data_IF_563857793364
#
_entry.id   IF_563857793364
#
_cell.length_a   1.000
_cell.length_b   1.000
_cell.length_c   1.000
_cell.angle_alpha   90.00
_cell.angle_beta   90.00
_cell.angle_gamma   90.00
#
_symmetry.space_group_name_H-M   'P 1'
#
loop_
_entity.id
_entity.type
_entity.pdbx_description
1 polymer ?
#
# COMPACT_ATOMS: atom_id res chain seq x y z
N UNK A 1 25.01 -3.62 0.83
CA UNK A 1 25.21 -4.16 -0.20
C UNK A 1 26.29 -4.56 -0.36
N UNK A 2 26.95 -5.85 -1.31
CA UNK A 2 28.54 -5.90 -1.18
C UNK A 2 28.68 -6.41 -2.18
N UNK A 3 30.06 -6.27 -1.91
CA UNK A 3 31.05 -6.35 -3.45
C UNK A 3 32.19 -7.15 -2.83
N UNK A 4 33.04 -7.97 -3.91
CA UNK A 4 33.97 -9.32 -3.18
C UNK A 4 35.16 -8.77 -4.42
N UNK A 5 36.01 -9.21 -3.51
CA UNK A 5 37.45 -8.71 -4.00
C UNK A 5 38.35 -9.83 -3.96
N UNK A 6 39.27 -10.49 -5.08
CA UNK A 6 39.83 -11.06 -4.81
C UNK A 6 41.66 -10.57 -4.79
N UNK A 7 42.77 -10.59 -3.99
CA UNK A 7 43.27 -9.67 -3.85
C UNK A 7 43.83 -8.72 -2.78
N UNK A 8 45.23 -8.58 -3.16
CA UNK A 8 45.24 -6.77 -1.98
C UNK A 8 45.14 -5.51 -2.48
N UNK A 9 43.92 -5.03 -2.90
CA UNK A 9 42.94 -4.63 -3.99
C UNK A 9 42.39 -3.29 -3.23
N UNK A 10 42.37 -1.99 -3.08
CA UNK A 10 41.57 -0.95 -2.59
C UNK A 10 40.26 -1.10 -2.90
N UNK A 11 38.75 -1.47 -2.33
CA UNK A 11 37.55 -1.21 -2.42
C UNK A 11 37.00 0.28 -2.09
N UNK A 12 36.06 1.02 -3.09
CA UNK A 12 35.46 2.34 -2.98
C UNK A 12 33.96 2.00 -2.91
N UNK A 13 33.19 2.88 -2.31
CA UNK A 13 31.79 2.75 -2.83
C UNK A 13 31.71 4.53 -3.11
N UNK A 14 30.89 4.47 -4.38
CA UNK A 14 30.42 5.85 -5.15
C UNK A 14 29.10 6.02 -5.00
N UNK A 15 28.50 6.74 -4.55
CA UNK A 15 27.12 7.31 -4.70
C UNK A 15 26.81 7.82 -6.21
N UNK A 16 26.08 7.29 -7.50
CA UNK A 16 26.12 7.94 -8.52
C UNK A 16 24.74 8.92 -8.47
N UNK A 17 24.78 10.00 -8.96
CA UNK A 17 23.74 11.33 -9.15
C UNK A 17 24.29 11.80 -9.98
N UNK A 18 23.76 13.32 -10.23
CA UNK A 18 24.08 14.00 -11.06
C UNK A 18 25.52 14.46 -10.80
N UNK A 19 25.89 14.57 -9.73
CA UNK A 19 27.81 14.52 -9.47
C UNK A 19 28.12 13.17 -8.86
N UNK A 20 29.51 12.10 -9.02
CA UNK A 20 29.72 11.53 -8.16
C UNK A 20 29.89 11.90 -6.83
N UNK A 21 29.43 11.38 -5.98
CA UNK A 21 30.30 11.58 -4.52
C UNK A 21 30.68 10.13 -3.99
N UNK A 22 31.81 10.11 -3.64
CA UNK A 22 32.67 9.33 -3.19
C UNK A 22 32.39 9.14 -1.27
N UNK A 23 31.64 8.17 -1.24
CA UNK A 23 31.24 7.31 0.44
C UNK A 23 32.36 7.34 1.22
N UNK A 24 33.28 6.01 0.66
CA UNK A 24 33.84 5.40 1.16
C UNK A 24 35.21 4.77 0.83
N UNK A 25 36.56 4.60 1.03
CA UNK A 25 37.42 4.26 0.66
C UNK A 25 38.09 3.53 1.40
N UNK A 26 38.39 1.71 0.93
CA UNK A 26 38.52 0.75 1.99
C UNK A 26 37.56 0.82 3.21
N UNK A 27 38.45 1.41 4.44
CA UNK A 27 37.06 1.13 6.14
C UNK A 27 37.13 2.63 6.32
N UNK A 28 38.09 3.73 6.02
CA UNK A 28 37.34 5.16 5.70
C UNK A 28 36.69 6.01 5.15
N UNK A 29 35.56 6.51 5.93
CA UNK A 29 34.30 7.04 5.24
C UNK A 29 34.87 8.42 5.07
N UNK A 30 34.71 8.77 3.43
CA UNK A 30 34.86 10.14 2.72
C UNK A 30 33.47 10.79 2.55
N UNK A 31 32.10 10.19 2.68
CA UNK A 31 31.17 10.86 2.53
C UNK A 31 30.87 11.78 4.05
N UNK A 32 30.28 12.91 3.89
CA UNK A 32 30.16 13.70 4.82
C UNK A 32 28.47 13.28 5.80
N UNK A 33 28.12 12.49 5.35
CA UNK A 33 26.89 12.06 6.03
C UNK A 33 27.47 10.81 7.27
N UNK A 34 27.28 10.65 7.80
CA UNK A 34 28.14 9.58 9.49
C UNK A 34 27.02 8.80 8.78
N UNK A 35 25.89 8.23 8.31
CA UNK A 35 25.33 7.22 8.05
C UNK A 35 26.04 6.22 7.14
N UNK A 36 27.01 6.67 6.22
CA UNK A 36 27.79 5.73 5.71
C UNK A 36 28.87 5.12 5.48
N UNK A 37 29.05 3.92 6.05
CA UNK A 37 30.04 3.05 6.97
C UNK A 37 30.35 1.59 6.02
N UNK A 38 32.06 1.60 5.55
CA UNK A 38 32.43 0.40 5.37
C UNK A 38 32.33 -0.90 6.16
N UNK A 39 32.16 -1.80 6.49
CA UNK A 39 32.48 -3.01 6.97
C UNK A 39 33.17 -4.20 5.91
N UNK A 40 34.07 -4.61 7.02
CA UNK A 40 34.88 -5.56 6.22
C UNK A 40 35.53 -6.24 7.30
N UNK A 41 35.71 -8.03 7.14
CA UNK A 41 35.63 -9.07 7.85
C UNK A 41 36.82 -9.11 7.64
N UNK A 42 38.03 -9.80 7.96
CA UNK A 42 39.61 -9.66 7.93
C UNK A 42 39.87 -10.79 7.36
N UNK A 43 38.79 -12.12 7.23
CA UNK A 43 38.35 -12.96 6.58
C UNK A 43 37.63 -13.14 5.57
N UNK A 44 36.90 -12.35 4.98
CA UNK A 44 35.75 -11.97 4.17
C UNK A 44 36.60 -11.53 3.02
N UNK A 45 36.21 -12.02 1.30
CA UNK A 45 36.08 -10.90 0.53
C UNK A 45 35.04 -9.97 0.53
N UNK A 46 33.93 -10.04 0.93
CA UNK A 46 33.19 -9.24 0.70
C UNK A 46 33.30 -7.88 1.84
N UNK A 47 33.00 -6.69 1.08
CA UNK A 47 33.52 -5.21 1.59
C UNK A 47 31.66 -4.81 1.16
N UNK A 48 31.16 -4.71 2.61
CA UNK A 48 30.19 -4.04 2.72
C UNK A 48 29.73 -2.87 2.82
N UNK A 49 28.82 -2.12 1.99
CA UNK A 49 27.79 -0.52 2.30
C UNK A 49 27.22 -0.50 3.33
N UNK A 50 27.00 -0.44 4.51
CA UNK A 50 26.15 -0.03 5.38
C UNK A 50 25.40 1.48 5.00
N UNK A 51 24.37 1.31 5.44
CA UNK A 51 23.89 2.78 5.46
C UNK A 51 22.62 2.34 5.90
N UNK A 52 23.33 3.46 7.69
CA UNK A 52 21.99 3.76 8.97
C UNK A 52 21.00 4.52 8.39
N UNK A 53 19.74 4.46 9.05
CA UNK A 53 18.40 4.74 9.13
C UNK A 53 18.13 4.85 7.84
N UNK A 54 18.12 4.55 6.88
CA UNK A 54 17.61 4.79 5.43
C UNK A 54 16.61 5.43 5.26
N UNK A 55 16.55 6.42 4.16
CA UNK A 55 15.39 7.23 3.49
C UNK A 55 15.36 7.08 2.41
N UNK A 56 13.77 7.34 1.72
CA UNK A 56 13.95 6.98 0.59
C UNK A 56 14.14 7.65 -0.94
N UNK A 57 15.61 9.12 0.09
CA UNK A 57 16.04 10.05 -0.81
C UNK A 57 17.52 9.47 -0.93
N UNK A 58 17.69 7.95 -0.04
CA UNK A 58 18.92 7.63 -0.41
C UNK A 58 19.04 6.35 -1.08
N UNK A 59 17.67 6.06 -1.97
CA UNK A 59 17.48 4.95 -3.55
C UNK A 59 18.40 5.45 -4.50
N UNK A 60 18.71 4.88 -5.92
CA UNK A 60 19.40 5.01 -6.58
C UNK A 60 20.73 4.35 -6.42
N UNK A 61 21.46 4.17 -8.18
CA UNK A 61 22.64 3.57 -8.43
C UNK A 61 23.83 4.04 -7.20
N UNK A 62 24.73 2.79 -6.54
CA UNK A 62 25.52 2.17 -5.94
C UNK A 62 26.79 2.06 -6.74
N UNK A 63 28.21 2.65 -6.71
CA UNK A 63 29.14 1.83 -7.46
C UNK A 63 29.99 1.45 -6.30
N UNK A 64 30.44 -0.04 -6.43
CA UNK A 64 31.52 -0.21 -6.01
C UNK A 64 32.48 -0.59 -7.03
N UNK A 65 33.72 0.31 -6.48
CA UNK A 65 35.23 -0.12 -7.57
C UNK A 65 36.38 -0.32 -7.14
N UNK A 66 36.88 -0.95 -7.94
CA UNK A 66 38.12 -1.83 -7.38
C UNK A 66 39.04 -1.30 -7.89
N UNK A 67 40.65 -0.68 -7.47
CA UNK A 67 41.40 -0.11 -7.59
C UNK A 67 42.23 -0.81 -8.84
N UNK A 68 41.64 -1.55 -9.68
CA UNK A 68 42.86 -2.16 -10.70
C UNK A 68 42.85 -1.30 -11.29
N UNK A 69 44.09 -1.87 -12.69
CA UNK A 69 44.09 -1.43 -14.04
C UNK A 69 43.96 -1.73 -14.68
N UNK A 70 42.59 -1.59 -15.63
CA UNK A 70 41.86 -0.99 -15.31
C UNK A 70 41.07 -1.19 -14.28
N UNK A 71 40.04 0.31 -13.66
CA UNK A 71 39.09 0.14 -12.98
C UNK A 71 37.97 -0.67 -13.13
N UNK A 72 37.83 -1.96 -12.24
CA UNK A 72 36.74 -2.72 -12.26
C UNK A 72 35.71 -2.00 -11.44
N UNK A 73 34.33 -2.18 -11.64
CA UNK A 73 33.26 -1.73 -11.36
C UNK A 73 31.92 -2.58 -10.99
N UNK A 74 31.33 -2.88 -10.41
CA UNK A 74 30.13 -3.14 -10.03
C UNK A 74 28.50 -1.74 -9.99
N UNK A 75 27.61 -2.41 -10.23
CA UNK A 75 26.53 -1.10 -10.28
C UNK A 75 25.63 -2.21 -9.70
N UNK A 76 24.82 -1.29 -8.36
CA UNK A 76 24.09 -1.53 -7.65
C UNK A 76 22.80 -0.86 -7.52
N UNK A 77 21.75 -1.06 -7.59
CA UNK A 77 20.65 -0.23 -7.61
C UNK A 77 20.01 -0.34 -5.94
N UNK A 78 19.71 0.39 -5.03
CA UNK A 78 19.13 0.65 -3.47
C UNK A 78 17.49 0.73 -4.11
N UNK A 79 16.72 -0.03 -3.99
CA UNK A 79 14.92 0.46 -3.67
C UNK A 79 15.41 0.49 -1.99
N UNK A 80 14.52 1.42 -1.52
CA UNK A 80 14.12 1.82 0.01
C UNK A 80 12.76 2.00 -0.12
N UNK A 81 11.98 0.64 0.60
CA UNK A 81 10.23 0.62 0.36
C UNK A 81 10.62 1.10 1.75
N UNK A 82 8.97 1.55 2.55
CA UNK A 82 8.43 1.69 3.61
C UNK A 82 7.48 0.34 3.55
N UNK A 83 7.57 -0.20 4.81
CA UNK A 83 6.61 -1.13 5.26
C UNK A 83 5.34 -0.89 5.60
N UNK A 84 4.34 -1.48 5.19
CA UNK A 84 3.27 -0.97 5.37
C UNK A 84 1.98 -2.53 5.31
N UNK A 85 1.63 -2.87 6.75
CA UNK A 85 0.64 -3.13 7.30
C UNK A 85 -0.69 -3.27 6.01
N UNK A 86 -1.54 -4.24 5.61
CA UNK A 86 -2.69 -4.49 4.91
C UNK A 86 -3.71 -5.11 5.47
N UNK A 87 -5.46 -4.61 5.38
CA UNK A 87 -6.12 -5.34 6.07
C UNK A 87 -6.52 -5.64 4.46
N UNK A 88 -7.08 -7.23 4.39
CA UNK A 88 -7.39 -7.78 3.32
C UNK A 88 -9.06 -7.34 3.05
N UNK A 89 -9.11 -7.45 1.90
CA UNK A 89 -10.66 -6.71 1.82
C UNK A 89 -10.42 -5.12 1.33
N UNK A 90 -12.13 -4.56 1.13
CA UNK A 90 -12.44 -3.52 0.55
C UNK A 90 -12.15 -2.66 2.16
N UNK A 91 -11.82 -1.30 2.20
CA UNK A 91 -11.57 -0.23 3.06
C UNK A 91 -12.73 -0.16 3.79
N UNK A 92 -14.23 -0.56 3.20
CA UNK A 92 -15.54 -0.71 4.26
C UNK A 92 -16.37 -2.18 3.73
N UNK A 93 -16.45 -2.40 5.04
CA UNK A 93 -16.94 -4.18 5.37
C UNK A 93 -18.33 -3.80 6.17
N UNK A 94 -19.01 -4.74 5.03
CA UNK A 94 -20.52 -4.76 5.29
C UNK A 94 -21.12 -6.26 6.08
N UNK A 95 -21.26 -6.48 7.39
CA UNK A 95 -21.69 -7.52 8.25
C UNK A 95 -22.80 -7.59 8.82
N UNK A 96 -23.84 -8.50 8.76
CA UNK A 96 -25.09 -8.75 8.97
C UNK A 96 -25.04 -9.32 10.77
N UNK A 97 -25.50 -8.64 11.70
CA UNK A 97 -25.81 -8.96 12.97
C UNK A 97 -25.78 -10.99 13.34
N UNK A 98 -25.25 -10.96 14.40
CA UNK A 98 -24.87 -12.24 14.51
C UNK A 98 -24.14 -13.42 13.36
N UNK A 99 -23.72 -12.60 12.07
CA UNK A 99 -22.78 -13.04 11.38
C UNK A 99 -21.55 -13.72 11.91
N UNK A 100 -20.51 -14.16 11.05
CA UNK A 100 -18.82 -13.92 12.10
C UNK A 100 -18.23 -13.15 11.06
N UNK A 101 -17.53 -12.30 11.58
CA UNK A 101 -16.52 -10.83 11.55
C UNK A 101 -15.31 -11.73 11.34
N UNK A 102 -14.35 -12.00 10.50
CA UNK A 102 -12.92 -11.94 10.52
C UNK A 102 -12.19 -10.68 9.75
N UNK A 103 -11.37 -10.56 10.04
CA UNK A 103 -10.09 -9.47 9.41
C UNK A 103 -9.12 -10.21 9.69
N UNK A 104 -7.77 -10.09 8.54
CA UNK A 104 -6.88 -10.39 7.96
C UNK A 104 -5.68 -9.34 7.57
N UNK A 105 -4.86 -9.56 8.98
CA UNK A 105 -4.10 -8.20 8.58
C UNK A 105 -2.06 -8.77 7.74
N UNK A 106 -1.66 -8.28 6.72
CA UNK A 106 -0.41 -8.70 6.77
C UNK A 106 0.36 -7.47 6.73
N UNK A 107 1.47 -7.59 7.12
CA UNK A 107 2.50 -6.77 6.94
C UNK A 107 3.29 -6.66 5.66
N UNK A 108 3.58 -5.86 4.99
CA UNK A 108 4.41 -6.08 3.99
C UNK A 108 5.48 -5.25 3.77
N UNK A 109 6.45 -5.65 2.86
CA UNK A 109 7.87 -5.01 2.67
C UNK A 109 8.42 -4.72 3.78
N UNK A 110 7.86 -5.23 4.91
CA UNK A 110 9.50 -5.60 6.42
C UNK A 110 10.27 -6.52 6.39
N UNK A 111 11.78 -5.97 5.86
CA UNK A 111 12.89 -6.57 6.23
C UNK A 111 13.43 -7.12 7.39
N UNK A 112 12.36 -6.64 8.67
CA UNK A 112 12.39 -7.21 9.79
C UNK A 112 11.70 -8.30 10.41
N UNK A 113 11.38 -8.77 10.93
CA UNK A 113 9.92 -9.53 11.63
C UNK A 113 9.60 -8.47 12.99
N UNK A 114 8.13 -7.90 13.00
CA UNK A 114 7.35 -6.94 13.80
C UNK A 114 7.96 -7.29 15.47
N UNK A 115 8.49 -7.00 16.40
CA UNK A 115 8.21 -6.75 17.41
C UNK A 115 6.70 -7.29 17.73
N UNK A 116 5.81 -6.45 17.61
CA UNK A 116 4.22 -6.29 18.02
C UNK A 116 3.18 -6.41 16.56
N UNK A 117 1.80 -6.63 16.89
CA UNK A 117 1.25 -6.70 15.45
C UNK A 117 -0.09 -6.37 16.97
N UNK A 118 -0.77 -5.46 16.48
CA UNK A 118 -2.44 -5.44 17.31
C UNK A 118 -3.09 -4.55 16.97
N UNK A 119 -3.98 -4.64 17.28
CA UNK A 119 -5.52 -4.62 16.88
C UNK A 119 -6.13 -3.49 17.83
N UNK A 120 -6.51 -2.87 17.18
CA UNK A 120 -6.79 -0.99 17.32
C UNK A 120 -8.69 -1.29 17.43
N UNK A 121 -9.56 -0.79 17.42
CA UNK A 121 -11.23 -0.62 17.60
C UNK A 121 -11.69 0.74 18.04
N UNK A 122 -12.01 1.62 17.41
CA UNK A 122 -11.94 3.27 17.63
C UNK A 122 -11.16 3.66 18.50
N UNK A 123 -9.89 3.44 18.14
CA UNK A 123 -8.37 3.37 18.91
C UNK A 123 -8.44 3.13 20.56
N UNK A 124 -9.18 1.98 21.22
CA UNK A 124 -8.61 0.93 21.95
C UNK A 124 -7.86 0.12 21.14
N UNK A 125 -6.94 -0.92 22.18
CA UNK A 125 -6.59 -1.86 21.81
C UNK A 125 -7.39 -2.90 22.24
N UNK A 126 -7.40 -4.19 21.34
CA UNK A 126 -8.67 -5.17 21.71
C UNK A 126 -7.72 -6.36 21.34
N UNK A 127 -6.66 -6.66 21.39
CA UNK A 127 -5.54 -8.05 21.44
C UNK A 127 -6.09 -8.76 22.93
N UNK A 128 -6.48 -8.47 23.65
CA UNK A 128 -6.71 -9.01 24.79
C UNK A 128 -7.91 -8.91 25.42
N UNK A 129 -9.50 -8.59 24.97
CA UNK A 129 -10.25 -7.76 25.27
C UNK A 129 -10.97 -8.89 25.07
N UNK A 130 -11.70 -9.52 25.98
CA UNK A 130 -12.61 -10.60 26.51
C UNK A 130 -13.97 -9.90 26.36
N UNK A 131 -14.25 -8.58 27.46
CA UNK A 131 -16.10 -8.12 27.18
C UNK A 131 -16.22 -7.72 25.72
N UNK A 132 -15.54 -7.87 25.03
CA UNK A 132 -15.64 -7.63 23.59
C UNK A 132 -16.01 -9.13 22.56
N UNK A 133 -15.12 -9.82 23.33
CA UNK A 133 -15.28 -11.09 22.92
C UNK A 133 -14.94 -11.22 21.39
N UNK A 134 -13.77 -11.15 21.42
CA UNK A 134 -12.84 -10.67 20.14
C UNK A 134 -11.83 -11.90 20.08
N UNK A 135 -11.33 -12.59 19.41
CA UNK A 135 -10.05 -14.07 19.33
C UNK A 135 -8.88 -13.34 18.27
N UNK A 136 -7.99 -12.72 18.93
CA UNK A 136 -6.53 -12.31 18.07
C UNK A 136 -6.02 -13.61 17.94
N UNK A 137 -5.33 -13.90 16.64
CA UNK A 137 -4.50 -14.66 16.34
C UNK A 137 -2.99 -14.31 15.92
N UNK A 138 -2.01 -14.21 16.14
CA UNK A 138 -1.05 -13.37 15.62
C UNK A 138 0.33 -15.02 14.99
N UNK A 139 0.65 -14.46 14.35
CA UNK A 139 2.28 -15.07 13.91
C UNK A 139 2.85 -14.02 13.64
N UNK A 140 4.09 -13.94 14.33
CA UNK A 140 5.04 -12.70 13.86
C UNK A 140 5.76 -12.78 12.99
N UNK A 141 6.32 -14.27 13.01
CA UNK A 141 7.19 -14.82 11.97
C UNK A 141 6.43 -14.94 10.36
N UNK A 142 5.33 -15.34 10.21
CA UNK A 142 4.69 -14.77 8.59
C UNK A 142 4.22 -13.42 8.61
N UNK A 143 4.01 -12.50 9.45
CA UNK A 143 4.03 -11.08 9.57
C UNK A 143 2.46 -10.87 9.45
N UNK A 144 1.25 -11.86 9.88
CA UNK A 144 0.44 -11.98 9.84
C UNK A 144 -0.28 -12.01 11.39
N UNK A 145 -1.75 -11.19 11.19
CA UNK A 145 -2.79 -10.85 12.48
C UNK A 145 -4.31 -11.89 11.83
N UNK A 146 -4.65 -12.24 12.56
CA UNK A 146 -6.06 -12.64 12.24
C UNK A 146 -6.89 -11.88 13.85
N UNK A 147 -8.12 -11.18 13.47
CA UNK A 147 -9.38 -10.71 14.20
C UNK A 147 -10.45 -11.36 14.30
N UNK A 148 -11.33 -12.55 14.93
CA UNK A 148 -12.17 -13.18 14.65
C UNK A 148 -13.20 -12.59 15.88
N UNK A 149 -14.28 -12.29 15.26
CA UNK A 149 -15.76 -12.03 15.91
C UNK A 149 -16.56 -12.64 15.72
N UNK A 150 -16.29 -14.10 16.32
CA UNK A 150 -17.69 -15.19 16.30
C UNK A 150 -19.14 -15.00 15.80
N UNK A 151 -20.02 -13.85 17.10
CA UNK A 151 -21.04 -13.39 16.82
C UNK A 151 -21.12 -11.66 16.41
N UNK A 152 -21.04 -10.73 15.45
CA UNK A 152 -20.90 -9.69 15.01
C UNK A 152 -21.96 -9.04 15.60
N UNK A 153 -22.29 -7.79 16.54
CA UNK A 153 -23.31 -6.96 17.06
C UNK A 153 -22.84 -5.56 16.99
N UNK A 154 -23.71 -4.73 17.01
CA UNK A 154 -23.83 -3.39 16.55
C UNK A 154 -22.16 -2.70 17.11
N UNK A 155 -22.25 -3.03 18.24
CA UNK A 155 -20.96 -2.66 19.37
C UNK A 155 -19.62 -2.77 18.64
N UNK A 156 -19.46 -3.76 17.41
CA UNK A 156 -18.21 -4.21 16.78
C UNK A 156 -18.37 -3.30 16.10
N UNK A 157 -19.42 -2.92 15.78
CA UNK A 157 -19.25 -1.55 14.40
C UNK A 157 -18.46 -0.70 14.61
N UNK A 158 -17.12 0.42 13.51
CA UNK A 158 -16.13 0.97 13.75
C UNK A 158 -15.30 0.64 12.92
N UNK A 159 -14.16 1.17 13.59
CA UNK A 159 -12.40 1.85 12.45
C UNK A 159 -11.86 0.68 13.28
N UNK A 160 -11.65 -0.38 12.80
CA UNK A 160 -10.35 -1.25 13.29
C UNK A 160 -9.24 -0.98 12.10
N UNK A 161 -7.93 -0.65 13.22
CA UNK A 161 -6.60 -0.88 13.22
C UNK A 161 -5.63 -1.95 13.34
N UNK A 162 -5.21 -2.25 12.28
CA UNK A 162 -3.85 -3.20 12.61
C UNK A 162 -2.30 -2.51 12.65
N UNK A 163 -1.77 -2.24 13.34
CA UNK A 163 -0.31 -1.92 13.84
C UNK A 163 0.57 -2.65 14.33
N UNK A 164 1.91 -2.49 13.43
CA UNK A 164 2.65 -3.37 13.61
C UNK A 164 3.81 -2.44 14.01
N UNK A 165 4.86 -3.10 14.84
CA UNK A 165 6.26 -2.01 15.03
C UNK A 165 7.02 -1.39 14.18
N UNK A 166 7.25 -1.74 13.36
CA UNK A 166 8.12 -1.39 12.26
C UNK A 166 7.70 -1.34 10.69
N UNK A 167 6.09 -1.06 10.99
CA UNK A 167 5.49 -0.46 9.70
C UNK A 167 4.34 0.31 10.11
N UNK A 168 3.74 0.75 8.69
CA UNK A 168 2.59 1.67 8.72
C UNK A 168 1.54 0.97 8.61
N UNK A 169 0.07 1.90 9.89
CA UNK A 169 -1.02 1.10 10.45
C UNK A 169 -1.79 0.63 8.95
N UNK A 170 -2.73 -0.24 8.84
CA UNK A 170 -3.93 -0.17 8.00
C UNK A 170 -5.48 -0.31 8.56
N UNK A 171 -6.39 0.38 8.28
CA UNK A 171 -7.19 0.79 8.80
C UNK A 171 -8.37 0.27 7.58
N UNK A 172 -9.51 -0.51 8.58
CA UNK A 172 -11.02 -1.08 7.82
C UNK A 172 -12.17 -0.22 8.77
N UNK A 173 -13.11 0.01 7.84
CA UNK A 173 -14.13 0.31 9.12
C UNK A 173 -15.01 -1.11 8.57
N UNK A 174 -15.75 -1.20 9.60
CA UNK A 174 -16.62 -2.64 9.69
C UNK A 174 -18.31 -1.94 9.99
N UNK A 175 -19.28 -1.96 9.69
CA UNK A 175 -20.86 -1.60 9.48
C UNK A 175 -21.28 -2.87 9.43
N UNK A 176 -21.93 -3.12 10.71
CA UNK A 176 -23.35 -4.12 11.25
C UNK A 176 -24.30 -3.37 11.32
N UNK A 177 -24.84 -3.91 10.71
CA UNK A 177 -26.39 -3.71 9.72
C UNK A 177 -27.55 -4.72 10.26
N UNK A 178 -28.98 -4.79 10.87
CA UNK A 178 -29.61 -4.97 10.17
C UNK A 178 -30.25 -4.85 9.25
N UNK A 179 -30.50 -6.17 8.04
CA UNK A 179 -30.27 -5.80 6.45
C UNK A 179 -32.14 -5.55 6.10
N UNK A 180 -32.33 -3.62 6.33
CA UNK A 180 -33.59 -3.43 6.01
C UNK A 180 -33.00 -2.03 5.03
N UNK A 181 -31.99 -2.46 3.80
CA UNK A 181 -31.89 -2.00 2.70
C UNK A 181 -30.48 -2.26 2.09
N UNK A 182 -30.70 -3.43 1.00
CA UNK A 182 -29.89 -3.96 0.18
C UNK A 182 -30.27 -3.10 -1.14
N UNK A 183 -30.79 -1.54 -1.24
CA UNK A 183 -31.34 -1.63 -2.45
C UNK A 183 -30.92 -0.08 -2.63
N UNK A 184 -30.20 0.71 -2.02
CA UNK A 184 -30.24 2.52 -2.13
C UNK A 184 -29.20 2.57 -2.64
N UNK A 185 -28.15 2.15 -2.86
CA UNK A 185 -26.68 2.75 -3.94
C UNK A 185 -26.55 2.01 -5.11
N UNK A 186 -27.40 1.65 -6.10
CA UNK A 186 -27.34 0.80 -7.47
C UNK A 186 -29.04 1.99 -7.04
N UNK A 187 -28.94 2.92 -6.96
CA UNK A 187 -29.53 3.91 -8.33
C UNK A 187 -29.11 3.60 -9.62
N UNK A 188 -30.51 2.92 -10.53
CA UNK A 188 -30.24 2.25 -11.42
C UNK A 188 -30.20 3.54 -12.52
N UNK A 189 -28.94 3.62 -13.04
CA UNK A 189 -28.94 4.02 -14.67
C UNK A 189 -30.08 3.59 -15.31
N UNK A 190 -31.26 3.63 -14.80
CA UNK A 190 -32.53 3.55 -15.76
C UNK A 190 -32.21 4.92 -16.81
N UNK A 191 -31.99 5.01 -17.61
CA UNK A 191 -31.60 6.26 -18.42
C UNK A 191 -33.11 6.49 -18.40
N UNK A 192 -34.12 7.21 -17.80
CA UNK A 192 -35.36 7.68 -18.47
C UNK A 192 -35.16 8.60 -19.37
N UNK A 193 -35.43 7.32 -20.60
CA UNK A 193 -35.30 8.23 -21.81
C UNK A 193 -36.89 9.09 -22.03
N UNK A 194 -35.69 10.38 -21.78
CA UNK A 194 -36.91 11.47 -21.77
C UNK A 194 -37.86 11.50 -23.01
N UNK A 195 -38.99 11.39 -22.23
CA UNK A 195 -40.63 11.52 -23.37
C UNK A 195 -40.53 12.90 -23.44
N UNK A 196 -40.04 13.80 -23.16
CA UNK A 196 -40.39 15.19 -23.63
C UNK A 196 -39.66 15.63 -24.87
N UNK A 197 -38.85 14.51 -25.42
CA UNK A 197 -38.61 14.77 -27.11
C UNK A 197 -39.61 14.12 -27.61
N UNK A 198 -40.11 13.17 -27.62
CA UNK A 198 -41.15 13.00 -28.41
C UNK A 198 -42.90 13.13 -28.30
N UNK A 199 -43.19 14.32 -27.42
CA UNK A 199 -44.49 15.08 -27.51
C UNK A 199 -44.01 16.26 -28.42
N UNK A 200 -42.49 16.83 -28.62
CA UNK A 200 -42.28 17.83 -29.35
C UNK A 200 -42.52 17.29 -30.71
N UNK A 201 -41.43 16.14 -30.89
CA UNK A 201 -41.48 15.50 -32.66
C UNK A 201 -42.56 14.99 -32.59
N UNK A 202 -43.89 14.64 -31.71
CA UNK A 202 -45.19 14.64 -32.46
C UNK A 202 -45.90 15.65 -32.82
N UNK A 203 -45.91 16.76 -32.21
CA UNK A 203 -46.36 18.27 -32.35
C UNK A 203 -46.25 18.89 -33.56
N UNK A 204 -45.09 18.74 -33.84
CA UNK A 204 -44.32 19.21 -35.36
C UNK A 204 -44.98 18.52 -36.46
N UNK A 205 -44.91 17.21 -36.50
CA UNK A 205 -45.65 16.55 -37.47
C UNK A 205 -47.06 16.32 -37.75
N UNK A 206 -47.76 16.83 -37.04
CA UNK A 206 -49.46 17.16 -36.84
C UNK A 206 -49.28 18.19 -37.48
N UNK A 207 -48.33 19.45 -37.06
CA UNK A 207 -48.47 20.83 -37.56
C UNK A 207 -48.29 20.97 -38.82
N UNK A 208 -47.70 20.32 -39.34
CA UNK A 208 -46.63 20.31 -41.02
C UNK A 208 -47.54 19.20 -41.89
N UNK A 209 -48.56 18.33 -41.22
CA UNK A 209 -49.24 17.39 -42.14
C UNK A 209 -50.55 18.72 -41.93
N UNK A 210 -51.21 19.32 -41.14
CA UNK A 210 -52.22 20.37 -41.30
C UNK A 210 -52.28 21.30 -42.25
N UNK A 211 -50.68 21.74 -42.68
CA UNK A 211 -50.14 22.42 -43.33
C UNK A 211 -50.35 22.37 -44.61
N UNK A 212 -49.86 21.14 -44.95
CA UNK A 212 -50.07 19.90 -46.44
C UNK A 212 -51.38 19.78 -47.10
N UNK A 213 -52.41 19.58 -46.30
CA UNK A 213 -53.54 19.21 -46.14
C UNK A 213 -54.25 20.57 -46.40
N UNK A 214 -53.89 22.01 -46.31
CA UNK A 214 -54.58 23.51 -46.41
C UNK A 214 -53.73 23.84 -47.56
N UNK A 215 -52.74 23.13 -48.50
CA UNK A 215 -52.58 23.28 -49.67
C UNK A 215 -53.19 22.20 -50.67
N UNK A 216 -53.29 21.30 -50.60
CA UNK A 216 -53.97 20.08 -51.06
C UNK A 216 -55.23 20.38 -51.35
N UNK A 217 -56.24 21.56 -51.21
CA UNK A 217 -57.21 21.67 -51.11
C UNK A 217 -57.35 23.18 -51.67
N UNK A 218 -56.54 23.67 -52.14
CA UNK A 218 -56.15 24.86 -53.05
C UNK A 218 -56.16 24.84 -54.55
N UNK A 219 -56.02 23.16 -55.63
CA UNK A 219 -55.88 22.58 -56.37
C UNK A 219 -57.41 21.99 -56.89
#
# INVERSE_FOLDING_TARGET
MICVRYFEILVSWIRRKAVQQLLTVGLSTYASDGRFQAIHFHHSEDWTLQIKYVQSRDAGIYECQVSTHPPASIFLFLEVVEASAEIDGPAEKFVRPGSTLQLHCQVKKSTEVPSYLFWFHNFRMINYDVDLGVNVSTDLTNRESWLYVPRALDRHSGNYTCKASNAQPARVYVHIFNGDNPAAMQHSLASTRSTFLATLAWLIISAVQTSIDSQLRMF
#
